data_IF_391473884894
#
_entry.id   IF_391473884894
#
_cell.length_a   1.000
_cell.length_b   1.000
_cell.length_c   1.000
_cell.angle_alpha   90.00
_cell.angle_beta   90.00
_cell.angle_gamma   90.00
#
_symmetry.space_group_name_H-M   'P 1'
#
loop_
_entity.id
_entity.type
_entity.pdbx_description
1 polymer ?
#
# COMPACT_ATOMS: atom_id res chain seq x y z
N UNK A 1 23.28 21.90 -50.10
CA UNK A 1 22.13 21.97 -49.77
C UNK A 1 21.43 21.26 -49.12
N UNK A 2 21.10 19.96 -49.38
CA UNK A 2 20.61 18.88 -48.71
C UNK A 2 21.27 18.08 -47.44
N UNK A 3 22.78 18.05 -47.54
CA UNK A 3 23.40 17.75 -46.16
C UNK A 3 23.20 19.19 -44.94
N UNK A 4 23.02 20.16 -45.08
CA UNK A 4 22.18 21.01 -44.09
C UNK A 4 21.02 20.67 -43.66
N UNK A 5 19.97 20.14 -44.23
CA UNK A 5 18.60 19.83 -43.83
C UNK A 5 18.70 18.57 -42.97
N UNK A 6 19.44 17.80 -43.56
CA UNK A 6 19.28 16.47 -42.50
C UNK A 6 20.43 16.53 -41.35
N UNK A 7 21.31 17.21 -41.23
CA UNK A 7 21.76 17.02 -39.58
C UNK A 7 20.85 18.08 -38.64
N UNK A 8 19.78 19.13 -39.55
CA UNK A 8 19.04 19.75 -38.63
C UNK A 8 18.20 19.18 -38.31
N UNK A 9 17.37 17.86 -39.06
CA UNK A 9 16.33 16.72 -38.74
C UNK A 9 16.87 15.99 -37.61
N UNK A 10 18.02 15.54 -38.03
CA UNK A 10 18.63 15.03 -36.80
C UNK A 10 18.86 15.09 -35.60
N UNK A 11 19.42 16.52 -35.22
CA UNK A 11 19.71 17.29 -34.16
C UNK A 11 17.85 18.12 -33.18
N UNK A 12 16.90 18.12 -34.28
CA UNK A 12 15.52 18.23 -34.08
C UNK A 12 15.11 16.78 -33.56
N UNK A 13 15.42 15.66 -34.45
CA UNK A 13 14.82 14.41 -33.78
C UNK A 13 15.14 14.06 -32.12
N UNK A 14 16.16 14.49 -32.45
CA UNK A 14 17.28 14.02 -31.08
C UNK A 14 16.69 14.88 -29.63
N UNK A 15 16.45 15.95 -29.97
CA UNK A 15 15.92 16.69 -29.07
C UNK A 15 14.73 16.96 -28.46
N UNK A 16 13.38 16.31 -29.42
CA UNK A 16 12.54 16.14 -29.30
C UNK A 16 12.53 14.38 -28.57
N UNK A 17 13.14 13.48 -28.90
CA UNK A 17 13.11 12.17 -28.47
C UNK A 17 13.34 12.75 -26.49
N UNK A 18 14.79 13.61 -26.60
CA UNK A 18 14.91 13.80 -24.97
C UNK A 18 14.24 14.05 -24.19
N UNK A 19 13.41 15.48 -24.95
CA UNK A 19 12.27 15.81 -24.47
C UNK A 19 11.36 15.26 -24.13
N UNK A 20 11.00 14.36 -24.66
CA UNK A 20 9.48 13.67 -24.31
C UNK A 20 9.59 11.90 -23.28
N UNK A 21 11.14 11.56 -23.43
CA UNK A 21 11.41 11.09 -22.10
C UNK A 21 11.38 11.54 -20.73
N UNK A 22 11.59 13.11 -20.89
CA UNK A 22 11.41 13.75 -19.30
C UNK A 22 9.71 14.21 -19.02
N UNK A 23 8.76 14.09 -19.67
CA UNK A 23 7.73 14.26 -19.34
C UNK A 23 6.81 13.30 -19.05
N UNK A 24 7.22 12.49 -17.73
CA UNK A 24 6.19 11.19 -16.87
C UNK A 24 6.28 11.13 -16.26
N UNK A 25 7.10 11.63 -15.10
CA UNK A 25 7.46 11.75 -13.70
C UNK A 25 6.37 12.48 -13.41
N UNK A 26 5.00 12.04 -13.01
CA UNK A 26 4.41 13.11 -12.22
C UNK A 26 4.77 12.15 -10.89
N UNK A 27 4.10 13.42 -9.66
CA UNK A 27 4.51 12.95 -8.49
C UNK A 27 3.35 12.50 -8.33
N UNK A 28 3.19 10.90 -8.01
CA UNK A 28 2.20 9.76 -7.48
C UNK A 28 2.15 10.69 -6.39
N UNK A 29 0.83 11.83 -5.53
CA UNK A 29 0.45 12.39 -4.48
C UNK A 29 -0.02 10.91 -4.03
N UNK A 30 0.90 9.79 -2.92
CA UNK A 30 -0.18 9.29 -2.31
C UNK A 30 -1.10 9.31 -1.13
N UNK A 31 -2.27 8.32 -0.58
CA UNK A 31 -3.15 8.87 -0.29
C UNK A 31 -2.46 8.51 1.42
N UNK A 32 -3.17 8.70 2.65
CA UNK A 32 -2.86 8.17 3.74
C UNK A 32 -4.63 7.81 4.58
N UNK A 33 -4.69 6.48 5.61
CA UNK A 33 -5.63 6.29 5.94
C UNK A 33 -5.29 5.83 7.96
N UNK A 34 -5.38 6.32 8.34
CA UNK A 34 -5.31 6.46 9.68
C UNK A 34 -6.92 5.54 10.43
N UNK A 35 -6.14 3.83 10.71
CA UNK A 35 -7.28 3.18 11.05
C UNK A 35 -7.07 3.23 12.82
N UNK A 36 -8.06 3.07 13.11
CA UNK A 36 -8.21 3.12 14.93
C UNK A 36 -9.39 1.45 15.18
N UNK A 37 -8.63 0.64 16.01
CA UNK A 37 -9.67 -0.32 16.37
C UNK A 37 -9.29 -0.61 17.56
N UNK A 38 -10.76 -1.36 18.55
CA UNK A 38 -10.65 -1.82 19.87
C UNK A 38 -9.88 -3.21 20.12
N UNK A 39 -9.55 -3.55 21.24
CA UNK A 39 -8.82 -4.70 21.41
C UNK A 39 -9.74 -5.61 21.85
N UNK A 40 -9.28 -6.80 20.78
CA UNK A 40 -10.93 -7.99 20.93
C UNK A 40 -10.66 -8.19 22.21
N UNK A 41 -11.92 -8.84 22.48
CA UNK A 41 -12.20 -9.58 24.15
C UNK A 41 -12.44 -11.07 24.19
N UNK A 42 -12.17 -11.47 23.00
CA UNK A 42 -12.31 -12.76 22.39
C UNK A 42 -11.78 -13.24 20.83
N UNK A 43 -11.09 -14.24 20.90
CA UNK A 43 -10.58 -14.91 20.06
C UNK A 43 -11.73 -15.35 18.85
N UNK A 44 -11.25 -15.48 17.24
CA UNK A 44 -12.58 -16.30 16.46
C UNK A 44 -12.74 -17.86 16.76
N UNK A 45 -11.71 -18.11 17.83
CA UNK A 45 -12.37 -19.67 17.98
C UNK A 45 -13.33 -19.43 19.20
N UNK A 46 -13.40 -18.47 19.64
CA UNK A 46 -14.48 -18.42 20.88
C UNK A 46 -13.30 -18.30 22.23
N UNK A 47 -12.19 -18.66 22.40
CA UNK A 47 -11.93 -18.38 23.35
C UNK A 47 -11.49 -16.75 23.88
N UNK A 48 -11.16 -16.43 25.51
CA UNK A 48 -10.91 -14.89 25.92
C UNK A 48 -9.70 -14.83 25.34
N UNK A 49 -9.36 -13.81 24.89
CA UNK A 49 -8.22 -12.79 24.69
C UNK A 49 -7.45 -12.81 26.02
N UNK A 50 -6.54 -13.62 26.12
CA UNK A 50 -5.70 -13.29 27.32
C UNK A 50 -4.42 -12.54 27.03
N UNK A 51 -4.03 -12.97 25.73
CA UNK A 51 -2.64 -12.99 25.71
C UNK A 51 -2.44 -12.13 24.45
N UNK A 52 -2.84 -10.93 24.18
CA UNK A 52 -2.65 -10.53 22.78
C UNK A 52 -1.48 -9.59 23.08
N UNK A 53 -0.24 -10.03 21.80
CA UNK A 53 1.14 -9.80 21.40
C UNK A 53 1.46 -8.54 20.78
N UNK A 54 0.39 -8.33 19.78
CA UNK A 54 0.05 -7.31 18.86
C UNK A 54 -1.35 -7.58 17.88
N UNK A 55 -0.64 -6.58 16.85
CA UNK A 55 -1.68 -6.65 15.69
C UNK A 55 -0.92 -6.45 14.20
N UNK A 56 -1.74 -6.92 13.93
CA UNK A 56 -1.47 -7.43 11.87
C UNK A 56 -2.64 -6.43 11.26
N UNK A 57 -2.02 -5.38 10.45
CA UNK A 57 -2.57 -4.69 9.10
C UNK A 57 -3.00 -5.51 7.86
N UNK A 58 -3.81 -5.50 7.44
CA UNK A 58 -3.92 -6.64 5.72
C UNK A 58 -4.80 -5.45 5.38
N UNK A 59 -3.98 -5.26 3.96
CA UNK A 59 -5.05 -4.53 3.22
C UNK A 59 -4.84 -4.60 1.41
N UNK A 60 -5.49 -4.17 0.60
CA UNK A 60 -5.72 -4.44 -0.86
C UNK A 60 -6.62 -4.03 -1.35
N UNK A 61 -6.62 -4.20 -2.89
CA UNK A 61 -7.49 -2.66 -3.25
C UNK A 61 -8.87 -3.93 -4.10
N UNK A 62 -8.54 -5.17 -3.34
CA UNK A 62 -9.77 -5.75 -3.47
C UNK A 62 -9.90 -6.20 -2.05
N UNK A 63 -11.57 -6.51 -1.68
CA UNK A 63 -11.96 -7.31 -0.02
C UNK A 63 -11.61 -8.57 -0.22
N UNK A 64 -11.87 -8.95 1.15
CA UNK A 64 -11.23 -10.32 1.02
C UNK A 64 -9.49 -10.95 0.77
N UNK A 65 -9.17 -10.16 -0.75
CA UNK A 65 -7.76 -10.40 -1.02
C UNK A 65 -7.06 -9.28 -0.81
N UNK A 66 -6.38 -9.62 0.11
CA UNK A 66 -5.23 -8.48 0.69
C UNK A 66 -3.91 -8.97 0.07
N UNK A 67 -3.39 -8.07 -0.18
CA UNK A 67 -2.04 -8.38 -0.87
C UNK A 67 -0.66 -7.87 0.26
N UNK A 68 -1.45 -6.70 0.70
CA UNK A 68 -0.14 -5.88 1.82
C UNK A 68 -0.43 -6.90 3.22
N UNK A 69 0.59 -6.57 3.60
CA UNK A 69 0.63 -6.50 5.53
C UNK A 69 1.49 -6.18 6.01
N UNK A 70 1.05 -5.52 7.18
CA UNK A 70 2.25 -4.47 8.05
C UNK A 70 2.01 -5.00 9.66
N UNK A 71 2.87 -5.54 10.20
CA UNK A 71 2.82 -6.02 11.93
C UNK A 71 2.77 -4.46 12.28
N UNK A 72 2.43 -3.85 13.04
CA UNK A 72 1.90 -2.92 13.95
C UNK A 72 2.32 -2.70 14.89
N UNK A 73 2.68 -4.10 15.71
CA UNK A 73 2.67 -4.53 17.72
C UNK A 73 1.82 -4.53 18.04
N UNK A 74 2.02 -3.85 18.97
CA UNK A 74 0.47 -3.52 20.59
C UNK A 74 0.05 -2.02 20.52
N UNK A 75 -0.39 -2.09 19.21
CA UNK A 75 -1.15 -0.78 19.01
C UNK A 75 -2.59 -0.87 18.56
N UNK A 76 -3.51 0.09 19.23
CA UNK A 76 -4.87 0.34 18.58
C UNK A 76 -4.95 1.26 17.52
N UNK A 77 -4.04 1.98 17.11
CA UNK A 77 -3.97 2.81 15.83
C UNK A 77 -3.08 2.81 14.77
N UNK A 78 -2.66 3.35 14.22
CA UNK A 78 -1.95 3.01 13.08
C UNK A 78 -2.30 3.49 12.04
N UNK A 79 -1.26 4.66 11.09
CA UNK A 79 -1.44 5.53 9.97
C UNK A 79 -0.71 4.27 9.16
N UNK A 80 -1.87 3.98 7.76
CA UNK A 80 -1.50 3.27 6.30
C UNK A 80 -0.99 4.86 5.67
N UNK A 81 0.59 5.04 5.20
CA UNK A 81 0.56 5.58 4.05
C UNK A 81 0.85 5.49 2.69
N UNK A 82 1.02 6.02 1.94
CA UNK A 82 1.83 5.78 0.37
C UNK A 82 0.58 5.39 -0.28
N UNK A 83 -0.52 5.36 0.27
CA UNK A 83 -2.17 4.65 -0.58
C UNK A 83 -2.17 5.10 -2.07
N UNK A 84 -1.99 4.31 -2.97
CA UNK A 84 -2.22 4.97 -4.76
C UNK A 84 -3.72 5.84 -4.53
N UNK A 85 -3.45 6.72 -4.97
CA UNK A 85 -4.54 8.02 -5.28
C UNK A 85 -5.84 7.08 -6.27
N UNK A 86 -6.97 7.52 -5.98
CA UNK A 86 -7.97 7.07 -7.02
C UNK A 86 -8.72 5.30 -6.75
N UNK A 87 -8.21 4.81 -5.88
CA UNK A 87 -8.28 3.48 -5.44
C UNK A 87 -8.86 3.38 -4.13
N UNK A 88 -9.42 2.51 -4.41
CA UNK A 88 -10.43 1.84 -3.23
C UNK A 88 -9.39 0.84 -2.69
N UNK A 89 -9.38 1.25 -1.41
CA UNK A 89 -8.37 -0.15 -0.52
C UNK A 89 -9.74 -0.40 0.89
N UNK A 90 -9.12 -2.11 0.72
CA UNK A 90 -10.06 -2.54 2.05
C UNK A 90 -9.04 -3.04 2.99
N UNK A 91 -9.46 -2.64 4.63
CA UNK A 91 -8.18 -2.54 5.61
C UNK A 91 -9.10 -4.14 6.52
N UNK A 92 -8.19 -4.78 6.91
CA UNK A 92 -8.51 -5.90 8.41
C UNK A 92 -7.29 -5.85 9.06
N UNK A 93 -7.80 -5.67 10.28
CA UNK A 93 -6.71 -5.77 11.31
C UNK A 93 -6.95 -7.50 12.26
N UNK A 94 -5.26 -7.60 12.52
CA UNK A 94 -5.76 -9.41 13.20
C UNK A 94 -5.19 -8.90 14.37
N UNK A 95 -5.40 -9.37 15.99
CA UNK A 95 -4.83 -9.61 16.61
C UNK A 95 -3.73 -11.11 17.12
N UNK A 96 -2.53 -10.89 17.07
CA UNK A 96 -1.94 -12.36 17.03
C UNK A 96 -1.11 -12.35 18.77
N UNK A 97 -1.19 -13.34 18.62
CA UNK A 97 -0.75 -13.95 20.27
C UNK A 97 0.70 -14.05 20.61
N UNK A 98 1.50 -14.31 21.44
CA UNK A 98 3.42 -14.25 21.45
C UNK A 98 3.97 -15.16 20.53
N UNK A 99 2.90 -16.42 20.09
CA UNK A 99 4.03 -17.20 19.43
C UNK A 99 3.74 -16.74 17.99
N UNK A 100 2.96 -15.51 17.63
CA UNK A 100 2.71 -15.15 16.23
C UNK A 100 1.76 -16.27 15.62
N UNK A 101 0.96 -16.17 16.23
CA UNK A 101 0.05 -17.51 15.42
C UNK A 101 -1.39 -15.71 15.24
N UNK A 102 -1.38 -16.12 13.95
CA UNK A 102 -2.58 -14.89 13.41
C UNK A 102 -4.28 -15.80 13.94
N UNK A 103 -4.96 -15.19 14.56
CA UNK A 103 -6.13 -15.27 14.75
C UNK A 103 -6.82 -15.17 13.27
N UNK A 104 -7.13 -16.24 12.72
CA UNK A 104 -7.64 -16.78 11.78
C UNK A 104 -9.18 -16.16 10.84
N UNK A 105 -9.11 -15.99 10.12
CA UNK A 105 -10.35 -14.69 9.61
C UNK A 105 -11.57 -15.31 9.86
N UNK A 106 -13.05 -15.24 10.30
CA UNK A 106 -13.94 -15.19 10.18
C UNK A 106 -14.75 -15.58 9.13
N UNK A 107 -15.45 -16.36 8.56
CA UNK A 107 -16.36 -16.81 7.26
C UNK A 107 -17.94 -16.29 7.85
#
# INVERSE_FOLDING_TARGET
>A
MKLLKDTYYFFHSFLAVVTFTFLSISPAIAADAVLSWDIPSTYTSGSQTTDIAGFKVYYGTESENYTQSIDVGYTTTYQVTQLAENSAFYFVVTAYDSLKVELGYSS
#
